data_IF_558091409821
#
_entry.id   IF_558091409821
#
_cell.length_a   1.000
_cell.length_b   1.000
_cell.length_c   1.000
_cell.angle_alpha   90.00
_cell.angle_beta   90.00
_cell.angle_gamma   90.00
#
_symmetry.space_group_name_H-M   'P 1'
#
loop_
_entity.id
_entity.type
_entity.pdbx_description
1 polymer ?
#
# COMPACT_ATOMS: atom_id res chain seq x y z
N UNK A 1 13.23 8.46 -10.56
CA UNK A 1 11.78 8.02 -10.41
C UNK A 1 10.35 8.41 -10.34
N UNK A 2 10.04 9.29 -11.07
CA UNK A 2 8.70 10.36 -10.78
C UNK A 2 7.69 9.57 -10.55
N UNK A 3 7.15 8.74 -9.83
CA UNK A 3 5.81 8.08 -8.82
C UNK A 3 4.75 9.18 -9.32
N UNK A 4 4.60 9.19 -10.27
CA UNK A 4 3.12 9.92 -10.80
C UNK A 4 2.21 9.37 -9.97
N UNK A 5 1.25 9.96 -9.27
CA UNK A 5 0.13 9.66 -8.65
C UNK A 5 -0.77 8.76 -9.94
N UNK A 6 -0.96 7.70 -9.37
CA UNK A 6 -1.62 6.74 -10.59
C UNK A 6 -3.56 7.02 -10.17
N UNK A 7 -4.13 7.79 -11.02
CA UNK A 7 -5.66 7.55 -10.65
C UNK A 7 -5.72 6.42 -11.30
N UNK A 8 -6.46 5.85 -9.99
CA UNK A 8 -7.19 4.20 -10.69
C UNK A 8 -8.63 4.62 -11.00
N UNK A 9 -9.36 4.09 -11.81
CA UNK A 9 -10.81 4.01 -11.87
C UNK A 9 -11.51 3.52 -10.71
N UNK A 10 -12.09 3.96 -10.05
CA UNK A 10 -13.24 3.10 -9.04
C UNK A 10 -14.19 2.12 -9.45
N UNK A 11 -14.33 1.48 -8.53
CA UNK A 11 -15.33 0.16 -9.07
C UNK A 11 -16.70 0.27 -7.79
N UNK A 12 -17.72 -0.01 -8.64
CA UNK A 12 -18.43 -0.29 -7.38
C UNK A 12 -19.63 0.98 -7.27
N UNK A 13 -20.24 0.86 -6.06
CA UNK A 13 -21.19 1.69 -5.50
C UNK A 13 -20.52 1.81 -3.74
N UNK A 14 -20.38 3.26 -3.83
CA UNK A 14 -20.01 3.56 -1.88
C UNK A 14 -21.55 3.78 -1.42
N UNK A 15 -21.27 2.99 0.04
CA UNK A 15 -23.12 3.95 0.75
C UNK A 15 -22.13 4.22 2.18
N UNK A 16 -22.82 5.27 2.73
CA UNK A 16 -22.28 5.86 3.69
C UNK A 16 -22.64 5.01 4.88
N UNK A 17 -21.64 5.01 6.14
CA UNK A 17 -21.31 3.92 7.08
C UNK A 17 -20.76 2.87 6.69
N UNK A 18 -20.22 2.56 6.01
CA UNK A 18 -19.82 1.38 5.48
C UNK A 18 -18.50 1.02 6.00
N UNK A 19 -17.85 -0.26 6.42
CA UNK A 19 -16.79 -0.40 6.66
C UNK A 19 -15.24 -0.15 5.67
N UNK A 20 -13.94 0.03 6.16
CA UNK A 20 -12.90 0.32 4.97
C UNK A 20 -12.63 -0.78 5.67
N UNK A 21 -12.12 -1.83 4.31
CA UNK A 21 -10.83 -2.76 4.28
C UNK A 21 -9.79 -2.96 3.51
N UNK A 22 -8.50 -2.81 3.89
CA UNK A 22 -7.50 -2.78 3.54
C UNK A 22 -6.98 -4.38 3.43
N UNK A 23 -6.31 -4.72 1.59
CA UNK A 23 -6.11 -5.67 1.32
C UNK A 23 -4.46 -5.58 0.79
N UNK A 24 -4.05 -6.03 2.19
CA UNK A 24 -2.21 -6.07 1.89
C UNK A 24 -1.74 -5.46 2.60
N UNK A 25 0.03 -5.23 2.40
CA UNK A 25 0.49 -3.81 3.23
C UNK A 25 0.96 -2.50 2.54
N UNK A 26 0.50 -1.75 3.36
CA UNK A 26 1.02 -0.07 3.13
C UNK A 26 2.36 -0.08 2.85
N UNK A 27 3.32 0.87 2.13
CA UNK A 27 4.66 0.91 1.61
C UNK A 27 5.76 0.33 1.78
N UNK A 28 5.00 -0.70 0.83
CA UNK A 28 5.97 -1.85 0.62
C UNK A 28 6.99 -1.43 -0.41
N UNK A 29 7.15 -0.70 -1.46
CA UNK A 29 7.68 0.07 -2.43
C UNK A 29 8.66 0.74 -1.84
N UNK A 30 8.13 1.96 -1.24
CA UNK A 30 8.81 3.01 -0.52
C UNK A 30 9.53 2.20 0.71
N UNK A 31 9.41 1.23 1.45
CA UNK A 31 10.21 0.39 1.96
C UNK A 31 11.42 -0.15 1.45
N UNK A 32 11.17 -0.73 0.00
CA UNK A 32 12.60 -0.98 -0.41
C UNK A 32 13.42 -0.53 -0.99
N UNK A 33 12.30 0.91 -1.80
CA UNK A 33 13.41 1.71 -1.78
C UNK A 33 14.27 2.15 -1.38
N UNK A 34 13.73 2.79 -0.17
CA UNK A 34 14.47 3.62 0.83
C UNK A 34 15.58 2.37 1.82
N UNK A 35 15.57 1.12 2.02
CA UNK A 35 16.57 0.10 2.26
C UNK A 35 17.28 0.39 1.60
N UNK A 36 17.04 0.51 -0.34
CA UNK A 36 17.71 0.36 -0.86
C UNK A 36 19.11 1.62 -0.91
N UNK A 37 18.66 2.94 -0.70
CA UNK A 37 19.03 4.05 -0.65
C UNK A 37 19.84 4.46 0.61
N UNK A 38 19.72 3.79 1.61
CA UNK A 38 20.23 3.56 3.22
C UNK A 38 20.58 2.63 3.44
N UNK A 39 20.77 2.10 2.50
CA UNK A 39 21.66 0.51 2.89
C UNK A 39 22.96 0.33 4.18
N UNK A 40 23.83 1.11 4.11
CA UNK A 40 24.64 1.84 4.69
C UNK A 40 24.79 1.74 6.15
N UNK A 41 23.53 2.79 6.85
CA UNK A 41 22.57 3.19 7.95
C UNK A 41 22.03 1.71 8.48
N UNK A 42 21.40 1.26 7.22
CA UNK A 42 21.00 0.07 8.25
C UNK A 42 21.91 -1.22 8.18
N UNK A 43 22.77 -1.22 7.79
CA UNK A 43 23.82 -2.50 7.77
C UNK A 43 24.87 -2.28 9.21
N UNK A 44 24.71 -1.05 9.75
CA UNK A 44 25.18 -0.56 10.93
C UNK A 44 24.36 -1.07 12.18
N UNK A 45 23.17 -1.30 12.31
CA UNK A 45 22.17 -1.73 12.92
C UNK A 45 21.38 -3.17 12.83
N UNK A 46 21.51 -3.47 11.69
CA UNK A 46 20.82 -4.72 11.17
C UNK A 46 21.70 -5.73 10.19
N UNK A 47 21.79 -7.19 10.64
CA UNK A 47 22.18 -8.05 9.46
C UNK A 47 21.98 -7.90 8.05
N UNK A 48 23.15 -8.19 7.08
CA UNK A 48 23.31 -8.15 6.17
C UNK A 48 21.91 -8.97 5.67
N UNK A 49 21.57 -9.97 5.79
CA UNK A 49 20.44 -11.04 5.76
C UNK A 49 19.36 -10.40 5.72
N UNK A 50 18.48 -9.10 7.15
CA UNK A 50 17.56 -8.58 7.66
C UNK A 50 17.52 -7.34 6.30
N UNK A 51 18.74 -6.68 6.36
CA UNK A 51 18.37 -5.56 5.31
C UNK A 51 18.41 -6.06 3.91
N UNK A 52 18.41 -7.18 3.46
CA UNK A 52 17.97 -7.86 1.96
C UNK A 52 17.32 -7.95 2.00
N UNK A 53 16.26 -8.59 3.19
CA UNK A 53 14.70 -9.32 3.12
C UNK A 53 13.61 -7.28 2.83
N UNK A 54 14.59 -6.37 3.66
CA UNK A 54 13.82 -5.36 3.64
C UNK A 54 14.06 -4.35 2.06
N UNK A 55 15.16 -4.79 1.56
CA UNK A 55 15.30 -4.32 -0.08
C UNK A 55 14.11 -4.98 -1.19
N UNK A 56 13.88 -5.91 -0.44
CA UNK A 56 13.08 -7.37 -1.46
C UNK A 56 11.44 -7.11 -0.70
N UNK A 57 11.30 -6.46 -0.32
CA UNK A 57 9.99 -6.24 0.69
C UNK A 57 8.82 -6.33 0.28
N UNK A 58 8.85 -5.54 -1.25
CA UNK A 58 7.79 -5.11 -2.30
C UNK A 58 7.78 -6.40 -3.10
N UNK A 59 8.87 -7.10 -3.83
CA UNK A 59 9.14 -8.10 -4.89
C UNK A 59 7.96 -9.57 -4.04
N UNK A 60 8.37 -9.44 -2.51
CA UNK A 60 7.94 -10.33 -1.79
C UNK A 60 6.49 -10.23 -1.38
N UNK A 61 6.41 -9.35 -1.34
CA UNK A 61 4.33 -9.04 -1.27
C UNK A 61 3.71 -8.74 -1.15
N UNK A 62 4.59 -8.34 -2.51
CA UNK A 62 4.00 -7.49 -3.71
C UNK A 62 2.48 -8.33 -4.06
N UNK A 63 0.85 -7.25 -3.81
CA UNK A 63 -0.07 -7.85 -4.30
C UNK A 63 -0.27 -7.82 -5.78
N UNK A 64 0.49 -7.38 -6.63
CA UNK A 64 0.28 -6.97 -8.16
C UNK A 64 -0.52 -8.04 -9.12
N UNK A 65 0.10 -9.32 -8.60
CA UNK A 65 -0.63 -10.44 -9.20
C UNK A 65 -2.51 -10.59 -8.78
N UNK A 66 -2.65 -10.32 -7.53
CA UNK A 66 -4.07 -9.74 -7.08
C UNK A 66 -4.65 -8.96 -7.78
N UNK A 67 -3.78 -7.97 -7.96
CA UNK A 67 -4.55 -6.35 -8.47
C UNK A 67 -4.61 -6.35 -9.77
N UNK A 68 -3.41 -7.44 -10.88
CA UNK A 68 -3.82 -7.39 -11.94
C UNK A 68 -5.15 -8.52 -12.02
N UNK A 69 -5.13 -9.27 -11.62
CA UNK A 69 -6.21 -10.57 -11.70
C UNK A 69 -7.82 -9.64 -11.24
N UNK A 70 -8.05 -8.49 -9.96
CA UNK A 70 -8.74 -7.92 -10.07
C UNK A 70 -9.04 -6.65 -11.52
N UNK A 71 -7.98 -5.94 -11.71
CA UNK A 71 -8.20 -5.09 -13.33
C UNK A 71 -9.03 -6.31 -13.98
N UNK A 72 -8.39 -7.26 -14.26
CA UNK A 72 -9.07 -8.45 -15.61
C UNK A 72 -10.31 -8.74 -15.49
N UNK A 73 -11.59 -8.35 -14.82
CA UNK A 73 -12.68 -8.74 -14.41
C UNK A 73 -13.11 -9.62 -13.42
N UNK A 74 -12.19 -10.58 -14.03
CA UNK A 74 -12.56 -12.30 -13.52
C UNK A 74 -12.48 -12.21 -12.03
N UNK A 75 -12.33 -11.27 -11.17
CA UNK A 75 -12.51 -10.93 -9.82
C UNK A 75 -13.42 -9.92 -8.80
N UNK A 76 -14.13 -9.17 -9.76
CA UNK A 76 -15.08 -7.97 -9.60
C UNK A 76 -15.95 -9.49 -9.02
N UNK A 77 -16.39 -10.68 -9.59
CA UNK A 77 -17.59 -11.61 -8.93
C UNK A 77 -16.63 -12.13 -7.38
N UNK A 78 -15.59 -12.11 -7.23
CA UNK A 78 -15.21 -12.35 -5.99
C UNK A 78 -15.04 -11.76 -4.97
N UNK A 79 -15.48 -9.89 -5.33
CA UNK A 79 -15.07 -9.14 -4.54
C UNK A 79 -16.65 -9.14 -3.86
N UNK A 80 -17.82 -9.03 -4.83
CA UNK A 80 -19.02 -9.41 -4.66
C UNK A 80 -19.41 -10.22 -4.05
N UNK A 81 -19.40 -11.57 -4.41
CA UNK A 81 -19.04 -12.70 -3.21
C UNK A 81 -18.36 -12.62 -2.05
N UNK A 82 -17.44 -11.84 -1.78
CA UNK A 82 -17.53 -11.39 -0.47
C UNK A 82 -18.23 -10.04 0.19
N UNK A 83 -18.89 -9.69 -0.34
CA UNK A 83 -20.08 -8.79 -0.16
C UNK A 83 -19.38 -6.71 -0.15
N UNK A 84 -18.14 -7.28 -0.75
CA UNK A 84 -17.55 -5.65 -1.33
C UNK A 84 -18.97 -4.96 -2.39
N UNK A 85 -18.50 -4.03 -1.64
CA UNK A 85 -19.89 -2.73 -2.82
C UNK A 85 -18.66 -2.19 -3.56
N UNK A 86 -17.51 -1.35 -3.27
CA UNK A 86 -16.65 -0.99 -3.98
C UNK A 86 -15.21 -1.12 -3.74
N UNK A 87 -14.72 -0.95 -4.55
CA UNK A 87 -12.87 -1.14 -4.58
C UNK A 87 -12.19 -0.24 -5.16
N UNK A 88 -10.59 -0.05 -4.70
CA UNK A 88 -9.94 0.77 -5.15
C UNK A 88 -8.50 0.37 -5.40
N UNK A 89 -7.23 0.33 -6.42
CA UNK A 89 -6.21 0.17 -5.97
C UNK A 89 -5.57 1.08 -5.21
N UNK A 90 -4.55 0.81 -4.46
CA UNK A 90 -3.66 1.91 -3.64
C UNK A 90 -3.04 2.63 -4.73
N UNK A 91 -2.42 1.86 -5.70
CA UNK A 91 -1.33 2.43 -6.57
C UNK A 91 -0.21 2.85 -6.23
N UNK A 92 0.49 3.51 -6.88
CA UNK A 92 2.49 3.69 -6.40
C UNK A 92 2.18 5.44 -5.52
N UNK A 93 1.13 5.91 -5.32
CA UNK A 93 1.34 7.38 -4.94
C UNK A 93 0.89 6.76 -3.10
N UNK A 94 0.99 6.04 -2.64
CA UNK A 94 0.48 5.45 -1.55
C UNK A 94 -0.82 5.02 -0.60
N UNK A 95 -1.29 5.20 0.41
CA UNK A 95 -2.67 5.22 0.93
C UNK A 95 -3.18 6.17 0.86
N UNK A 96 -2.59 7.30 1.47
CA UNK A 96 -3.87 8.61 1.72
C UNK A 96 -3.99 8.99 0.62
N UNK A 97 -2.86 8.80 -0.80
CA UNK A 97 -3.69 9.31 -1.85
C UNK A 97 -4.81 8.74 -2.42
N UNK A 98 -4.32 7.31 -2.52
CA UNK A 98 -5.20 5.94 -2.80
C UNK A 98 -7.14 6.28 -1.87
N UNK A 99 -6.66 6.23 -0.49
CA UNK A 99 -8.31 6.89 -0.03
C UNK A 99 -9.17 8.80 -0.56
N UNK A 100 -8.26 9.34 -0.63
CA UNK A 100 -8.31 10.11 -1.15
C UNK A 100 -9.04 10.01 -2.20
N UNK A 101 -8.25 9.66 -3.52
CA UNK A 101 -9.25 9.64 -4.85
C UNK A 101 -10.43 8.95 -4.73
N UNK A 102 -10.50 7.49 -4.13
CA UNK A 102 -11.08 6.88 -3.61
C UNK A 102 -12.47 7.23 -3.27
N UNK A 103 -12.86 7.93 -2.26
CA UNK A 103 -13.79 8.57 -1.35
C UNK A 103 -13.80 9.80 -2.13
N UNK A 104 -12.92 10.17 -2.93
CA UNK A 104 -13.45 11.52 -4.01
C UNK A 104 -14.20 11.11 -4.83
N UNK A 105 -14.22 10.59 -5.74
CA UNK A 105 -14.92 9.73 -6.65
C UNK A 105 -16.16 9.38 -6.11
N UNK A 106 -16.57 9.29 -5.42
CA UNK A 106 -17.87 8.55 -4.76
C UNK A 106 -18.53 9.94 -4.16
N UNK A 107 -17.89 11.14 -3.65
CA UNK A 107 -18.21 12.39 -2.50
C UNK A 107 -18.47 12.65 -1.08
N UNK A 108 -17.94 10.77 -0.91
CA UNK A 108 -17.67 10.85 0.88
C UNK A 108 -16.21 10.83 1.05
N UNK A 109 -16.59 11.35 2.51
CA UNK A 109 -15.61 11.76 3.63
C UNK A 109 -15.09 10.24 3.93
N UNK A 110 -14.10 10.21 4.90
CA UNK A 110 -13.51 8.92 6.06
C UNK A 110 -12.94 9.31 7.17
N UNK A 111 -13.18 8.37 7.74
CA UNK A 111 -12.66 8.26 9.57
C UNK A 111 -12.06 6.91 9.32
N UNK A 112 -10.54 7.26 9.69
CA UNK A 112 -9.80 6.03 9.68
C UNK A 112 -9.06 6.48 11.36
N UNK A 113 -8.62 5.59 12.18
CA UNK A 113 -7.32 4.70 12.63
C UNK A 113 -6.10 4.79 11.67
N UNK A 114 -5.41 5.60 12.19
CA UNK A 114 -3.84 5.38 11.31
C UNK A 114 -3.77 3.54 12.02
N UNK A 115 -3.70 3.43 13.45
CA UNK A 115 -2.98 2.12 14.01
C UNK A 115 -3.31 1.35 13.78
N UNK A 116 -4.46 0.91 12.66
CA UNK A 116 -5.15 -0.15 12.08
C UNK A 116 -4.55 -0.38 10.88
N UNK A 117 -4.10 0.90 9.96
CA UNK A 117 -3.01 0.24 8.88
C UNK A 117 -2.14 -1.17 8.80
N UNK A 118 -2.28 -1.45 7.73
CA UNK A 118 -1.22 -3.00 7.63
C UNK A 118 -0.15 -2.54 7.30
N UNK A 119 0.66 -2.28 7.94
CA UNK A 119 2.09 -1.87 7.96
C UNK A 119 2.72 -3.67 8.52
N UNK A 120 3.78 -3.59 7.73
CA UNK A 120 5.31 -4.49 7.83
C UNK A 120 6.04 -3.94 9.14
N UNK A 121 6.53 -4.84 10.57
CA UNK A 121 7.68 -4.47 11.13
C UNK A 121 9.01 -3.95 10.39
N UNK A 122 9.47 -4.42 9.14
CA UNK A 122 10.64 -3.82 7.87
C UNK A 122 10.40 -2.46 7.73
N UNK A 123 8.89 -2.23 7.02
CA UNK A 123 8.70 -0.68 6.82
C UNK A 123 8.81 0.32 8.21
N UNK A 124 8.12 0.17 9.44
CA UNK A 124 8.65 1.20 10.25
C UNK A 124 10.07 1.17 11.02
N UNK A 125 11.05 -0.10 10.98
CA UNK A 125 12.18 0.07 11.38
C UNK A 125 13.17 1.01 10.42
N UNK A 126 12.78 0.55 8.66
CA UNK A 126 13.26 1.11 7.69
C UNK A 126 13.40 3.04 7.72
N UNK A 127 12.03 3.19 8.26
CA UNK A 127 11.71 4.55 8.39
C UNK A 127 12.39 5.10 9.99
N UNK A 128 12.33 4.48 10.80
CA UNK A 128 13.10 4.89 11.60
C UNK A 128 14.33 5.21 11.52
N UNK A 129 15.63 3.95 10.82
CA UNK A 129 16.74 3.79 11.24
C UNK A 129 17.56 4.11 9.63
N UNK A 130 16.61 4.68 8.52
CA UNK A 130 17.12 4.99 7.02
C UNK A 130 17.07 6.89 7.02
N UNK A 131 18.32 7.73 7.44
CA UNK A 131 18.28 8.98 7.08
C UNK A 131 17.37 9.38 5.29
N UNK A 132 16.95 8.37 4.99
CA UNK A 132 16.17 8.86 3.11
C UNK A 132 14.56 8.37 3.65
N UNK A 133 14.52 7.92 4.56
CA UNK A 133 12.94 7.25 5.09
C UNK A 133 11.82 8.60 4.69
N UNK A 134 11.95 10.09 3.93
CA UNK A 134 11.24 10.86 4.26
C UNK A 134 10.05 9.92 3.47
N UNK A 135 9.55 9.18 3.06
CA UNK A 135 8.53 8.44 2.31
C UNK A 135 7.45 7.36 2.86
N UNK A 136 7.82 7.62 4.58
CA UNK A 136 7.25 6.59 5.45
C UNK A 136 6.11 7.55 5.54
#
# INVERSE_FOLDING_TARGET
MNIKDEIFEAYGEMKAEQDLLAVGYTALLGTSMAAKSGEAALLNRFSARYVRECQNLYEKWNPSPLLEAFAAHKERKVLTRLGASAWYPAGGGGVMAALWHFFDGFGFGFEMDLRKLPIRQETVEVCVYSPRAAFC
#
